data_IF_482469374061
#
_entry.id   IF_482469374061
#
_cell.length_a   1.000
_cell.length_b   1.000
_cell.length_c   1.000
_cell.angle_alpha   90.00
_cell.angle_beta   90.00
_cell.angle_gamma   90.00
#
_symmetry.space_group_name_H-M   'P 1'
#
loop_
_entity.id
_entity.type
_entity.pdbx_description
1 polymer ?
#
# COMPACT_ATOMS: atom_id res chain seq x y z
N UNK A 1 9.76 9.11 -6.15
CA UNK A 1 9.17 9.75 -7.44
C UNK A 1 10.04 11.67 -7.09
N UNK A 2 10.43 11.63 -8.18
CA UNK A 2 11.02 12.88 -8.82
C UNK A 2 9.65 13.94 -8.53
N UNK A 3 9.71 14.76 -7.76
CA UNK A 3 8.58 15.97 -7.69
C UNK A 3 8.75 16.95 -8.66
N UNK A 4 7.25 17.04 -9.64
CA UNK A 4 7.11 18.22 -10.25
C UNK A 4 5.99 19.26 -9.80
N UNK A 5 6.70 20.42 -9.32
CA UNK A 5 5.83 21.47 -8.99
C UNK A 5 4.59 21.52 -9.83
N UNK A 6 3.86 20.44 -10.91
CA UNK A 6 2.80 20.59 -11.28
C UNK A 6 1.83 18.79 -11.34
N UNK A 7 2.48 19.04 -10.19
CA UNK A 7 1.57 17.97 -9.58
C UNK A 7 -0.09 17.82 -9.63
N UNK A 8 -0.82 17.48 -10.62
CA UNK A 8 -2.47 17.24 -11.06
C UNK A 8 -2.90 16.58 -9.26
N UNK A 9 -3.77 17.02 -9.17
CA UNK A 9 -4.57 16.78 -7.72
C UNK A 9 -5.56 16.05 -8.39
N UNK A 10 -5.95 14.24 -7.62
CA UNK A 10 -6.42 13.33 -8.43
C UNK A 10 -5.68 11.75 -8.35
N UNK A 11 -6.18 10.97 -8.21
CA UNK A 11 -5.37 9.51 -8.21
C UNK A 11 -4.25 9.24 -7.05
N UNK A 12 -3.01 9.16 -7.36
CA UNK A 12 -2.17 8.25 -6.86
C UNK A 12 -1.28 9.47 -6.12
N UNK A 13 -1.80 10.51 -5.62
CA UNK A 13 -1.80 11.96 -5.05
C UNK A 13 -1.53 12.13 -3.36
N UNK A 14 -0.03 11.99 -3.18
CA UNK A 14 -0.06 12.19 -1.83
C UNK A 14 -0.60 13.26 -0.42
N UNK A 15 -0.56 13.00 0.83
CA UNK A 15 -0.70 13.85 1.65
C UNK A 15 0.11 15.08 1.38
N UNK A 16 1.52 15.08 1.62
CA UNK A 16 2.16 16.14 1.24
C UNK A 16 1.56 17.10 -0.25
N UNK A 17 1.58 16.09 -1.69
CA UNK A 17 0.83 17.06 -2.44
C UNK A 17 -0.11 17.65 -2.41
N UNK A 18 -1.65 17.30 -1.60
CA UNK A 18 -2.21 18.11 -1.29
C UNK A 18 -2.25 18.72 -0.48
N UNK A 19 -1.37 19.08 0.72
CA UNK A 19 -0.92 20.16 1.80
C UNK A 19 -0.36 21.04 0.82
N UNK A 20 0.28 20.87 -0.29
CA UNK A 20 1.04 21.78 -1.05
C UNK A 20 -0.67 22.84 -2.12
N UNK A 21 -1.11 22.00 -2.56
CA UNK A 21 -2.07 22.30 -3.37
C UNK A 21 -3.20 23.22 -2.69
N UNK A 22 -3.57 22.86 -1.55
CA UNK A 22 -4.72 23.10 -0.97
C UNK A 22 -4.56 23.21 0.33
N UNK A 23 -3.84 24.41 0.93
CA UNK A 23 -3.04 24.34 2.29
C UNK A 23 -4.29 24.68 3.37
N UNK A 24 -5.35 25.49 2.75
CA UNK A 24 -6.44 25.96 3.90
C UNK A 24 -7.11 24.52 4.22
N UNK A 25 -7.92 24.34 2.96
CA UNK A 25 -8.86 23.08 2.93
C UNK A 25 -7.88 21.61 3.94
N UNK A 26 -6.38 21.53 3.58
CA UNK A 26 -5.42 20.21 4.16
C UNK A 26 -5.32 21.12 6.09
N UNK A 27 -5.44 22.33 6.14
CA UNK A 27 -5.19 22.61 7.34
C UNK A 27 -6.46 22.53 7.96
N UNK A 28 -7.72 22.69 7.69
CA UNK A 28 -9.05 21.80 8.39
C UNK A 28 -10.22 21.19 8.02
N UNK A 29 -9.52 20.30 6.78
CA UNK A 29 -10.40 19.23 6.58
C UNK A 29 -9.88 17.76 7.83
N UNK A 30 -11.38 17.04 7.49
CA UNK A 30 -10.70 15.61 8.54
C UNK A 30 -10.41 15.10 7.27
N UNK A 31 -9.05 14.19 7.94
CA UNK A 31 -7.66 13.67 6.83
C UNK A 31 -7.81 12.23 7.08
N UNK A 32 -7.97 11.36 6.33
CA UNK A 32 -7.53 10.30 6.62
C UNK A 32 -7.10 8.86 5.68
N UNK A 33 -6.33 7.69 5.79
CA UNK A 33 -6.20 7.40 4.75
C UNK A 33 -6.49 5.58 5.60
N UNK A 34 -6.53 4.39 4.19
CA UNK A 34 -6.85 3.09 4.52
C UNK A 34 -5.49 2.78 3.88
N UNK A 35 -5.22 1.85 5.27
CA UNK A 35 -3.77 1.60 4.95
C UNK A 35 -4.00 0.10 4.73
N UNK A 36 -3.19 -1.17 4.62
CA UNK A 36 -3.27 -2.90 4.41
C UNK A 36 -1.92 -3.26 4.63
N UNK A 37 -2.11 -4.24 5.22
CA UNK A 37 -1.08 -5.49 5.53
C UNK A 37 -0.41 -5.32 4.04
N UNK A 38 1.26 -5.05 4.58
CA UNK A 38 1.82 -4.70 3.07
C UNK A 38 1.80 -6.08 2.23
N UNK A 39 2.37 -6.75 3.00
CA UNK A 39 2.56 -8.42 2.45
C UNK A 39 0.92 -8.50 1.17
N UNK A 40 -0.01 -8.54 2.22
CA UNK A 40 -1.39 -8.87 1.56
C UNK A 40 -1.63 -7.48 0.18
N UNK A 41 -0.83 -6.25 0.35
CA UNK A 41 -1.42 -5.28 -0.25
C UNK A 41 -0.62 -5.69 -1.45
N UNK A 42 0.56 -6.44 -1.69
CA UNK A 42 1.89 -6.64 -2.47
C UNK A 42 1.46 -7.68 -3.33
N UNK A 43 0.81 -8.71 -2.56
CA UNK A 43 0.02 -9.79 -3.20
C UNK A 43 -1.19 -9.31 -4.17
N UNK A 44 -2.10 -8.22 -3.66
CA UNK A 44 -3.09 -8.02 -4.09
C UNK A 44 -2.76 -7.14 -5.73
N UNK A 45 -1.81 -6.39 -5.28
CA UNK A 45 -1.29 -5.64 -6.58
C UNK A 45 -0.76 -6.35 -7.97
N UNK A 46 0.16 -7.36 -6.99
CA UNK A 46 0.35 -8.13 -8.20
C UNK A 46 -1.06 -8.58 -9.10
N UNK A 47 -1.63 -9.33 -8.17
CA UNK A 47 -2.78 -10.13 -9.14
C UNK A 47 -3.85 -9.21 -9.76
N UNK A 48 -3.95 -7.72 -9.29
CA UNK A 48 -4.70 -6.66 -10.07
C UNK A 48 -3.87 -6.46 -11.22
N UNK A 49 -2.42 -5.72 -11.35
CA UNK A 49 -1.94 -5.77 -12.32
C UNK A 49 -1.63 -6.94 -13.54
N UNK A 50 -1.45 -8.24 -13.21
CA UNK A 50 -1.56 -9.15 -13.83
C UNK A 50 -3.23 -9.23 -14.69
N UNK A 51 -3.88 -8.81 -13.65
CA UNK A 51 -5.80 -8.95 -14.54
C UNK A 51 -6.06 -7.91 -15.66
N UNK A 52 -5.37 -6.67 -15.49
CA UNK A 52 -5.36 -5.63 -16.43
C UNK A 52 -4.48 -5.90 -17.34
N UNK A 53 -5.30 -5.27 -18.67
CA UNK A 53 -4.32 -5.06 -19.84
C UNK A 53 -2.78 -4.04 -19.77
N UNK A 54 -2.09 -4.69 -20.34
CA UNK A 54 -1.13 -3.68 -20.27
C UNK A 54 -1.08 -2.50 -20.65
N UNK A 55 -1.01 -1.69 -20.06
CA UNK A 55 -1.13 -0.46 -20.35
C UNK A 55 -0.12 0.93 -19.67
N UNK A 56 0.56 1.54 -20.25
CA UNK A 56 1.42 2.61 -19.65
C UNK A 56 1.39 3.49 -18.49
N UNK A 57 0.20 4.05 -18.01
CA UNK A 57 -0.39 4.56 -16.96
C UNK A 57 -0.40 3.32 -15.47
N UNK A 58 -0.30 1.82 -16.00
CA UNK A 58 0.33 1.25 -14.64
C UNK A 58 1.34 0.40 -14.38
N UNK A 59 2.43 0.96 -15.48
CA UNK A 59 3.94 0.18 -16.26
C UNK A 59 3.66 -1.20 -15.62
N UNK A 60 2.70 -1.74 -16.16
CA UNK A 60 2.74 -3.41 -15.95
C UNK A 60 3.07 -4.31 -16.94
N UNK A 61 3.81 -3.89 -18.05
CA UNK A 61 4.30 -4.36 -19.10
C UNK A 61 5.57 -5.73 -18.36
N UNK A 62 6.48 -5.46 -17.34
CA UNK A 62 7.37 -5.95 -16.71
C UNK A 62 6.29 -7.26 -16.47
N UNK A 63 5.37 -6.90 -15.30
CA UNK A 63 5.20 -8.09 -14.83
C UNK A 63 4.57 -9.11 -15.46
N UNK A 64 3.87 -8.50 -16.43
CA UNK A 64 3.20 -9.55 -17.99
C UNK A 64 4.40 -10.37 -18.58
N UNK A 65 5.98 -9.86 -18.30
CA UNK A 65 7.08 -10.68 -18.72
C UNK A 65 6.87 -12.44 -18.23
N UNK A 66 6.63 -12.44 -16.80
CA UNK A 66 6.67 -13.01 -15.92
C UNK A 66 5.35 -14.13 -15.50
N UNK A 67 5.05 -15.22 -15.58
CA UNK A 67 3.89 -16.15 -15.69
C UNK A 67 3.55 -16.46 -14.11
N UNK A 68 4.71 -16.71 -13.09
CA UNK A 68 4.06 -16.52 -11.96
C UNK A 68 4.38 -15.48 -11.14
N UNK A 69 4.58 -15.40 -9.75
CA UNK A 69 4.99 -14.37 -8.85
C UNK A 69 6.16 -15.05 -8.27
N UNK A 70 6.28 -16.12 -7.92
CA UNK A 70 7.83 -16.43 -7.94
C UNK A 70 8.75 -15.91 -8.62
N UNK A 71 8.87 -15.89 -10.08
CA UNK A 71 9.45 -15.30 -11.55
C UNK A 71 9.85 -13.74 -11.35
N UNK A 72 7.89 -13.21 -10.95
CA UNK A 72 8.33 -12.32 -11.00
C UNK A 72 9.37 -11.56 -9.18
N UNK A 73 9.68 -12.20 -8.45
CA UNK A 73 9.99 -11.94 -7.14
C UNK A 73 11.52 -12.23 -7.45
N UNK A 74 11.67 -13.06 -8.28
CA UNK A 74 13.53 -13.03 -8.54
C UNK A 74 13.59 -11.63 -9.47
N UNK A 75 13.53 -11.49 -10.43
CA UNK A 75 13.23 -10.14 -10.92
C UNK A 75 13.02 -9.23 -10.06
N UNK A 76 12.44 -8.86 -8.96
CA UNK A 76 12.21 -7.68 -8.19
C UNK A 76 13.18 -7.88 -7.12
N UNK A 77 14.16 -8.95 -6.97
CA UNK A 77 15.13 -9.03 -5.55
C UNK A 77 16.39 -8.89 -6.63
N UNK A 78 16.71 -9.11 -7.92
CA UNK A 78 17.36 -8.63 -8.53
C UNK A 78 17.89 -7.09 -8.92
N UNK A 79 16.57 -6.88 -9.18
CA UNK A 79 16.59 -5.22 -8.90
C UNK A 79 15.19 -4.45 -8.66
N UNK A 80 15.36 -4.35 -6.81
CA UNK A 80 14.46 -3.69 -6.25
C UNK A 80 13.92 -2.59 -6.96
N UNK A 81 14.59 -1.51 -7.62
CA UNK A 81 14.41 -0.05 -8.03
C UNK A 81 13.00 -0.47 -8.86
N UNK A 82 12.96 -1.58 -9.50
CA UNK A 82 11.74 -1.63 -10.04
C UNK A 82 10.25 -1.86 -9.71
N UNK A 83 10.12 -1.80 -8.20
CA UNK A 83 9.11 -1.46 -7.73
C UNK A 83 8.84 -0.13 -7.27
N UNK A 84 9.52 1.00 -7.60
CA UNK A 84 9.70 2.75 -7.71
C UNK A 84 8.68 3.49 -8.83
N UNK A 85 8.89 2.47 -10.04
CA UNK A 85 8.12 2.60 -11.22
C UNK A 85 6.88 2.35 -11.53
N UNK A 86 6.18 1.30 -10.66
CA UNK A 86 5.07 1.61 -10.43
C UNK A 86 4.28 1.21 -9.10
N UNK A 87 2.93 2.53 -9.14
CA UNK A 87 2.80 3.41 -8.01
C UNK A 87 1.79 2.30 -7.25
N UNK A 88 1.67 1.24 -7.52
CA UNK A 88 0.97 0.10 -6.84
C UNK A 88 1.82 -0.63 -6.02
N UNK A 89 2.86 -0.79 -5.85
CA UNK A 89 4.18 -1.15 -5.25
C UNK A 89 4.88 0.14 -4.67
N UNK A 90 4.49 1.21 -4.48
CA UNK A 90 5.46 2.60 -3.75
C UNK A 90 4.73 2.13 -2.28
N UNK A 91 5.87 2.00 -1.33
CA UNK A 91 5.41 2.01 0.50
C UNK A 91 4.15 3.27 0.41
N UNK A 92 3.43 2.73 1.49
CA UNK A 92 2.22 3.27 1.89
C UNK A 92 2.31 4.58 2.58
N UNK A 93 3.69 4.87 3.43
CA UNK A 93 4.29 5.59 4.15
C UNK A 93 4.22 6.91 2.88
N UNK A 94 4.97 6.28 1.49
CA UNK A 94 4.90 7.88 0.49
C UNK A 94 4.04 8.65 0.59
N UNK A 95 2.61 7.70 0.64
CA UNK A 95 1.37 8.85 0.65
C UNK A 95 0.96 9.42 1.50
N UNK A 96 1.15 8.91 2.95
CA UNK A 96 0.63 9.41 4.15
C UNK A 96 1.57 10.26 4.84
N UNK A 97 2.84 9.79 4.91
CA UNK A 97 4.28 10.83 5.22
C UNK A 97 4.84 12.12 4.83
N UNK A 98 5.52 12.92 5.38
CA UNK A 98 6.25 13.85 5.23
C UNK A 98 7.86 12.98 4.71
N UNK A 99 8.73 14.11 4.88
CA UNK A 99 10.35 13.71 4.20
C UNK A 99 10.74 12.94 5.70
N UNK A 100 10.36 13.66 6.77
CA UNK A 100 10.55 13.06 8.23
C UNK A 100 10.07 12.07 8.59
N UNK A 101 8.89 11.41 7.79
CA UNK A 101 8.55 10.12 8.40
C UNK A 101 7.41 10.80 9.12
N UNK A 102 6.51 11.85 9.46
CA UNK A 102 5.90 12.04 10.33
C UNK A 102 4.53 11.81 9.41
N UNK A 103 3.47 11.37 10.12
CA UNK A 103 1.93 10.64 9.15
C UNK A 103 1.46 12.73 9.18
N UNK A 104 0.82 12.78 8.05
CA UNK A 104 0.30 14.32 7.79
C UNK A 104 -1.18 13.74 7.91
N UNK A 105 -1.62 12.79 8.04
CA UNK A 105 -3.41 12.60 8.33
C UNK A 105 -3.50 12.62 9.78
N UNK A 106 -5.01 12.87 9.79
CA UNK A 106 -5.83 12.78 11.15
C UNK A 106 -5.79 11.09 11.55
N UNK A 107 -6.06 10.40 10.76
CA UNK A 107 -6.16 9.15 10.91
C UNK A 107 -5.52 8.02 9.84
N UNK A 108 -5.22 7.34 10.40
CA UNK A 108 -4.71 5.72 9.71
C UNK A 108 -5.59 5.04 9.79
N UNK A 109 -6.77 4.04 9.20
CA UNK A 109 -7.61 3.20 9.30
C UNK A 109 -6.95 1.97 8.76
N UNK A 110 -7.20 0.64 8.93
CA UNK A 110 -6.65 -0.54 8.75
C UNK A 110 -8.04 -1.05 7.66
N UNK A 111 -7.44 -1.18 6.54
CA UNK A 111 -8.42 -2.43 5.41
C UNK A 111 -8.78 -3.48 6.10
N UNK A 112 -7.98 -4.15 6.92
CA UNK A 112 -8.53 -5.58 7.24
C UNK A 112 -9.77 -5.47 8.06
N UNK A 113 -10.46 -4.45 8.76
CA UNK A 113 -11.40 -4.06 9.68
C UNK A 113 -11.89 -2.80 9.34
N UNK A 114 -11.64 -2.74 7.93
CA UNK A 114 -12.58 -1.04 7.73
C UNK A 114 -13.95 -1.22 7.54
N UNK A 115 -14.98 -2.45 7.59
CA UNK A 115 -16.44 -2.47 7.39
C UNK A 115 -16.78 -1.99 9.06
N UNK A 116 -15.63 -2.46 9.80
CA UNK A 116 -16.00 -1.56 11.58
C UNK A 116 -15.44 -0.29 11.43
N UNK A 117 -13.98 -0.02 10.96
CA UNK A 117 -14.00 1.27 11.14
C UNK A 117 -14.62 2.38 10.52
N UNK A 118 -15.22 2.12 8.96
CA UNK A 118 -16.57 2.60 8.15
C UNK A 118 -17.43 3.51 9.22
N UNK A 119 -17.81 2.48 10.03
CA UNK A 119 -18.89 3.24 10.94
C UNK A 119 -18.47 4.30 11.73
N UNK A 120 -17.00 4.58 12.17
CA UNK A 120 -16.35 5.47 12.81
C UNK A 120 -15.81 6.50 11.98
N UNK A 121 -15.81 6.43 10.66
CA UNK A 121 -15.21 7.61 9.68
C UNK A 121 -17.01 8.22 9.39
N UNK A 122 -17.73 7.41 9.37
CA UNK A 122 -18.98 8.30 9.32
C UNK A 122 -19.50 8.84 10.35
N UNK A 123 -19.28 8.59 11.56
CA UNK A 123 -19.50 9.32 12.81
C UNK A 123 -18.57 10.57 12.89
N UNK A 124 -17.29 10.71 12.36
CA UNK A 124 -16.46 11.51 12.30
C UNK A 124 -16.91 13.00 11.58
N UNK A 125 -17.40 12.28 10.43
CA UNK A 125 -18.20 13.37 9.44
C UNK A 125 -19.77 13.54 9.05
N UNK A 126 -20.47 13.33 10.36
CA UNK A 126 -21.34 13.45 10.33
C UNK A 126 -22.16 12.94 9.69
N UNK A 127 -21.73 11.60 8.41
CA UNK A 127 -22.98 11.06 7.71
C UNK A 127 -23.73 9.83 8.29
N UNK A 128 -24.66 9.96 7.51
CA UNK A 128 -25.30 8.27 7.87
C UNK A 128 -24.86 7.37 7.59
N UNK A 129 -25.05 6.53 8.22
CA UNK A 129 -24.04 5.15 8.09
C UNK A 129 -24.76 4.10 6.77
N UNK A 130 -24.16 4.02 6.04
CA UNK A 130 -24.11 3.09 4.65
C UNK A 130 -23.36 2.25 4.71
N UNK A 131 -23.72 0.80 4.78
CA UNK A 131 -22.64 -0.13 4.56
C UNK A 131 -21.48 0.40 2.98
N UNK A 132 -20.48 0.06 2.95
CA UNK A 132 -19.25 0.18 1.79
C UNK A 132 -19.85 -0.55 0.58
N UNK A 133 -20.33 -0.59 -0.41
CA UNK A 133 -20.60 -1.68 -1.81
C UNK A 133 -19.14 -2.32 -1.66
N UNK A 134 -19.19 -3.38 -2.18
CA UNK A 134 -18.07 -4.70 -1.81
C UNK A 134 -17.52 -4.45 -4.05
N UNK A 135 -16.27 -3.68 -3.61
CA UNK A 135 -15.93 -3.82 -5.44
C UNK A 135 -14.55 -4.27 -5.45
N UNK A 136 -14.11 -5.11 -6.62
CA UNK A 136 -13.12 -6.02 -6.90
C UNK A 136 -12.24 -6.98 -5.36
N UNK A 137 -13.23 -7.81 -5.00
CA UNK A 137 -13.25 -8.58 -4.26
C UNK A 137 -12.16 -9.72 -4.54
N UNK A 138 -11.22 -9.59 -3.72
CA UNK A 138 -10.16 -10.35 -4.01
C UNK A 138 -10.34 -11.34 -3.10
N UNK A 139 -10.36 -12.79 -3.25
CA UNK A 139 -10.34 -13.89 -2.41
C UNK A 139 -10.22 -13.89 -1.57
N UNK A 140 -10.42 -13.84 0.01
CA UNK A 140 -9.45 -14.18 1.24
C UNK A 140 -8.09 -14.37 0.95
N UNK A 141 -6.67 -14.08 1.68
CA UNK A 141 -5.97 -14.69 1.05
C UNK A 141 -6.26 -16.01 2.43
N UNK A 142 -6.13 -17.20 1.29
CA UNK A 142 -5.81 -18.27 2.67
C UNK A 142 -4.66 -18.70 3.06
N UNK A 143 -4.78 -19.64 4.03
CA UNK A 143 -2.94 -20.05 4.46
C UNK A 143 -2.41 -20.88 3.08
N UNK A 144 -3.04 -21.17 2.19
CA UNK A 144 -2.90 -21.48 0.84
C UNK A 144 -2.84 -19.91 0.04
N UNK A 145 -2.76 -19.41 -0.09
CA UNK A 145 -2.29 -18.10 -0.73
C UNK A 145 -1.34 -17.48 0.13
N UNK A 146 -0.48 -18.17 1.12
CA UNK A 146 0.61 -17.32 1.98
C UNK A 146 2.04 -17.46 1.03
N UNK A 147 2.57 -16.51 0.48
CA UNK A 147 3.67 -16.71 -0.30
C UNK A 147 4.86 -17.16 0.76
N UNK A 148 5.72 -18.20 -0.07
CA UNK A 148 6.94 -19.04 0.14
C UNK A 148 7.62 -18.20 1.84
N UNK A 149 8.11 -18.41 2.86
CA UNK A 149 8.30 -17.67 4.17
C UNK A 149 10.04 -16.45 3.54
N UNK A 150 10.47 -17.02 2.81
CA UNK A 150 11.79 -15.98 1.92
C UNK A 150 11.22 -14.60 1.05
N UNK A 151 9.72 -14.74 0.28
CA UNK A 151 8.92 -14.05 -0.38
C UNK A 151 8.72 -13.32 0.73
N UNK A 152 7.52 -13.40 1.89
CA UNK A 152 7.52 -13.16 3.45
C UNK A 152 8.51 -12.21 3.71
N UNK A 153 9.19 -12.73 3.87
CA UNK A 153 10.37 -11.88 4.99
C UNK A 153 10.79 -10.95 4.17
N UNK A 154 11.22 -10.80 2.62
CA UNK A 154 11.60 -10.05 1.53
C UNK A 154 10.91 -8.97 1.54
N UNK A 155 9.18 -9.23 1.39
CA UNK A 155 8.41 -7.89 1.28
C UNK A 155 8.61 -7.25 2.46
N UNK A 156 8.28 -8.15 3.74
CA UNK A 156 8.65 -7.11 5.30
C UNK A 156 9.31 -6.38 5.24
N UNK A 157 10.44 -7.17 5.27
CA UNK A 157 11.98 -5.92 4.91
C UNK A 157 11.61 -4.54 4.27
N UNK A 158 11.60 -5.39 3.20
CA UNK A 158 11.58 -3.93 1.96
C UNK A 158 10.43 -2.54 2.32
N UNK A 159 9.17 -3.44 3.30
CA UNK A 159 7.99 -2.12 3.29
C UNK A 159 7.89 -2.15 4.99
N UNK A 160 9.20 -2.43 5.59
CA UNK A 160 9.30 -2.59 6.96
C UNK A 160 8.80 -0.93 7.65
N UNK A 161 9.12 0.13 6.62
CA UNK A 161 8.13 1.44 7.21
C UNK A 161 6.83 1.97 7.57
N UNK A 162 6.02 0.49 6.59
CA UNK A 162 4.92 0.39 6.02
C UNK A 162 4.34 0.00 6.99
N UNK A 163 4.77 -1.30 7.89
CA UNK A 163 4.47 -1.56 9.35
C UNK A 163 4.22 -1.10 10.14
N UNK A 164 5.49 -0.16 10.06
CA UNK A 164 5.35 0.54 11.44
C UNK A 164 4.26 1.80 11.49
N UNK A 165 4.30 2.44 10.62
CA UNK A 165 3.29 3.56 10.23
C UNK A 165 1.87 3.11 9.73
N UNK A 166 1.69 1.32 9.73
CA UNK A 166 -0.09 1.36 10.01
C UNK A 166 -0.09 0.71 11.23
N UNK A 167 0.90 0.36 12.20
CA UNK A 167 1.40 -0.09 13.23
C UNK A 167 0.93 -1.79 13.53
N UNK A 168 1.41 -2.37 12.29
CA UNK A 168 1.19 -3.33 11.96
C UNK A 168 2.13 -4.51 12.50
N UNK A 169 1.73 -5.55 13.57
CA UNK A 169 2.84 -6.37 14.15
C UNK A 169 3.94 -6.93 12.69
N UNK A 170 5.57 -6.85 13.35
CA UNK A 170 6.33 -7.60 12.30
C UNK A 170 6.30 -8.63 13.25
N UNK A 171 6.07 -10.05 12.58
CA UNK A 171 6.33 -11.68 12.97
C UNK A 171 7.62 -11.58 12.66
N UNK A 172 8.70 -11.46 13.31
CA UNK A 172 10.04 -12.27 12.52
C UNK A 172 9.97 -13.72 13.43
N UNK A 173 9.76 -14.21 12.55
CA UNK A 173 10.17 -16.04 12.75
C UNK A 173 11.73 -15.78 13.53
N UNK A 174 11.62 -16.27 14.74
CA UNK A 174 12.64 -16.88 15.83
C UNK A 174 13.31 -18.24 14.92
N UNK A 175 14.33 -17.87 14.13
CA UNK A 175 14.52 -18.63 13.30
C UNK A 175 15.90 -18.12 12.42
N UNK A 176 16.93 -17.72 12.65
CA UNK A 176 17.91 -17.08 12.35
C UNK A 176 19.35 -17.06 13.81
N UNK A 177 19.14 -17.64 15.08
CA UNK A 177 20.16 -17.74 16.00
C UNK A 177 20.93 -19.50 15.68
N UNK A 178 20.63 -19.69 14.63
CA UNK A 178 21.41 -20.85 14.95
C UNK A 178 22.63 -21.07 13.78
N UNK A 179 23.76 -19.60 13.34
CA UNK A 179 24.65 -19.79 12.77
C UNK A 179 25.80 -19.50 13.08
N UNK A 180 26.52 -19.46 14.39
CA UNK A 180 27.54 -19.67 14.53
C UNK A 180 28.74 -20.83 13.92
#
# INVERSE_FOLDING_TARGET
>A
LRESPRQHVGGHTTALGYRRKFPTEFATYFKFAVVRDPVSRFLSAWRYLRKMPIHPALNNSKIHERDTLAEWMETVRADPNLLDDIVHFLPQRRFVCDSEGRVLVDHLFRFESITSQWKTICGILNQPFRPLPRVNESAPMTIIDAPPDWMHGWITEFYADDYRVGGYPILRDSASSARR
#
